data_IF_930535616351
#
_entry.id   IF_930535616351
#
_cell.length_a   1.000
_cell.length_b   1.000
_cell.length_c   1.000
_cell.angle_alpha   90.00
_cell.angle_beta   90.00
_cell.angle_gamma   90.00
#
_symmetry.space_group_name_H-M   'P 1'
#
loop_
_entity.id
_entity.type
_entity.pdbx_description
1 polymer ?
#
# COMPACT_ATOMS: atom_id res chain seq x y z
N UNK A 1 -6.59 7.63 -4.59
CA UNK A 1 -7.99 7.24 -5.16
C UNK A 1 -7.91 6.94 -7.03
N UNK A 2 -8.56 5.52 -7.05
CA UNK A 2 -8.63 5.20 -8.26
C UNK A 2 -10.37 4.65 -8.75
N UNK A 3 -10.12 4.77 -9.62
CA UNK A 3 -11.81 3.62 -10.44
C UNK A 3 -11.34 2.68 -11.15
N UNK A 4 -11.36 1.78 -10.67
CA UNK A 4 -11.38 0.04 -11.15
C UNK A 4 -11.72 0.33 -12.81
N UNK A 5 -11.43 -0.96 -12.92
CA UNK A 5 -12.41 -1.50 -14.34
C UNK A 5 -14.08 -2.27 -13.99
N UNK A 6 -14.11 -2.61 -12.66
CA UNK A 6 -14.85 -3.30 -12.25
C UNK A 6 -16.35 -2.07 -11.73
N UNK A 7 -16.03 -0.54 -12.33
CA UNK A 7 -16.57 0.32 -11.65
C UNK A 7 -16.82 1.12 -10.37
N UNK A 8 -16.02 0.19 -9.81
CA UNK A 8 -16.23 0.72 -8.57
C UNK A 8 -14.91 1.48 -8.23
N UNK A 9 -14.68 2.35 -6.99
CA UNK A 9 -13.79 3.37 -6.33
C UNK A 9 -12.92 2.73 -5.57
N UNK A 10 -11.86 2.50 -5.35
CA UNK A 10 -10.72 2.39 -3.87
C UNK A 10 -9.53 3.51 -3.64
N UNK A 11 -9.34 3.31 -2.59
CA UNK A 11 -8.05 4.05 -1.98
C UNK A 11 -7.25 2.83 -1.51
N UNK A 12 -5.43 3.37 -1.78
CA UNK A 12 -4.49 3.11 -1.28
C UNK A 12 -4.32 4.00 0.26
N UNK A 13 -4.25 3.25 1.30
CA UNK A 13 -4.22 3.86 2.51
C UNK A 13 -2.91 3.23 3.49
N UNK A 14 -2.21 4.13 4.25
CA UNK A 14 -1.49 3.60 5.36
C UNK A 14 -2.42 3.27 6.37
N UNK A 15 -2.26 1.95 6.98
CA UNK A 15 -2.58 1.97 8.18
C UNK A 15 -1.58 0.99 8.64
N UNK A 16 -1.38 1.19 10.01
CA UNK A 16 -0.12 0.18 10.72
C UNK A 16 0.78 -0.15 10.12
N UNK A 17 1.44 1.13 9.54
CA UNK A 17 2.47 0.86 8.79
C UNK A 17 2.80 0.00 7.36
N UNK A 18 1.66 -0.26 7.14
CA UNK A 18 1.24 -1.18 6.13
C UNK A 18 0.66 -0.33 4.78
N UNK A 19 0.59 -0.50 3.49
CA UNK A 19 0.13 -0.28 2.29
C UNK A 19 -1.40 -1.22 2.35
N UNK A 20 -2.47 -0.89 2.33
CA UNK A 20 -3.83 -1.63 2.02
C UNK A 20 -4.58 -0.72 1.36
N UNK A 21 -5.30 -1.77 0.35
CA UNK A 21 -6.23 -1.07 -0.68
C UNK A 21 -7.63 -1.26 0.33
N UNK A 22 -8.34 -0.14 -0.12
CA UNK A 22 -9.87 -0.02 1.02
C UNK A 22 -10.93 0.24 -0.47
N UNK A 23 -12.15 -0.30 -0.32
CA UNK A 23 -13.32 0.50 -1.27
C UNK A 23 -14.12 1.58 -0.45
N UNK A 24 -14.51 2.66 -0.90
CA UNK A 24 -14.81 3.88 -0.94
C UNK A 24 -16.00 3.78 -0.47
N UNK A 25 -16.79 2.94 -0.89
CA UNK A 25 -18.30 3.23 -1.35
C UNK A 25 -18.96 1.83 -0.22
N UNK A 26 -18.16 1.43 0.20
CA UNK A 26 -18.92 0.19 0.71
C UNK A 26 -18.35 0.69 2.65
N UNK A 27 -18.97 0.94 3.48
CA UNK A 27 -19.31 0.76 5.14
C UNK A 27 -18.00 0.48 6.10
N UNK A 28 -17.20 1.03 7.06
CA UNK A 28 -15.84 1.18 7.89
C UNK A 28 -15.79 -0.72 8.10
N UNK A 29 -16.62 -1.32 7.86
CA UNK A 29 -16.00 -3.07 7.62
C UNK A 29 -15.77 -3.67 6.85
N UNK A 30 -15.83 -2.70 5.45
CA UNK A 30 -15.31 -3.70 4.22
C UNK A 30 -13.60 -4.43 4.77
N UNK A 31 -14.15 -5.83 4.35
CA UNK A 31 -12.66 -6.16 4.56
C UNK A 31 -11.67 -5.66 3.71
N UNK A 32 -10.25 -5.89 3.64
CA UNK A 32 -9.10 -5.09 2.58
C UNK A 32 -9.20 -6.26 1.43
N UNK A 33 -8.81 -5.39 0.07
CA UNK A 33 -9.11 -5.87 -1.07
C UNK A 33 -7.51 -6.04 -1.19
N UNK A 34 -6.42 -5.22 -0.83
CA UNK A 34 -5.12 -5.88 -0.56
C UNK A 34 -4.62 -5.46 0.60
N UNK A 35 -3.37 -6.13 0.52
CA UNK A 35 -2.27 -5.98 1.81
C UNK A 35 -0.88 -6.02 1.27
N UNK A 36 -0.36 -4.88 1.72
CA UNK A 36 1.50 -4.88 1.78
C UNK A 36 1.94 -5.36 2.69
N UNK A 37 2.77 -6.50 2.85
CA UNK A 37 2.91 -7.36 3.99
C UNK A 37 5.06 -6.62 3.42
N UNK A 38 5.51 -5.26 4.00
CA UNK A 38 6.46 -5.65 3.99
C UNK A 38 7.38 -6.10 4.87
N UNK A 39 8.74 -6.49 3.93
CA UNK A 39 10.31 -7.56 4.41
C UNK A 39 10.42 -6.94 5.79
N UNK A 40 10.49 -8.09 6.78
CA UNK A 40 11.00 -7.89 7.93
C UNK A 40 12.60 -8.71 8.14
N UNK A 41 13.31 -7.22 8.38
CA UNK A 41 14.61 -7.73 8.98
C UNK A 41 15.17 -8.11 10.44
N UNK A 42 14.48 -8.98 11.16
CA UNK A 42 14.97 -9.07 12.25
C UNK A 42 15.73 -10.22 12.95
N UNK A 43 16.96 -9.78 13.93
CA UNK A 43 18.01 -10.34 13.40
C UNK A 43 18.07 -12.12 13.44
N UNK A 44 17.67 -12.69 13.90
CA UNK A 44 17.88 -14.62 13.70
C UNK A 44 16.66 -14.97 13.03
N UNK A 45 15.10 -14.43 12.41
CA UNK A 45 14.27 -15.73 11.82
C UNK A 45 14.05 -14.77 10.28
N UNK A 46 14.40 -15.69 9.63
CA UNK A 46 14.41 -15.81 7.91
C UNK A 46 13.79 -14.56 7.30
N UNK A 47 14.55 -14.30 6.54
CA UNK A 47 13.78 -13.20 5.46
C UNK A 47 12.75 -13.28 4.94
N UNK A 48 12.03 -12.44 5.81
CA UNK A 48 10.29 -12.54 5.05
C UNK A 48 10.72 -11.55 3.44
N UNK A 49 10.22 -12.29 2.36
CA UNK A 49 10.34 -11.78 1.40
C UNK A 49 8.93 -10.48 1.46
N UNK A 50 9.33 -9.05 0.84
CA UNK A 50 7.96 -8.41 0.71
C UNK A 50 6.54 -9.02 -0.53
N UNK A 51 5.64 -8.70 0.10
CA UNK A 51 4.75 -9.76 -0.56
C UNK A 51 2.91 -8.66 -0.37
N UNK A 52 2.34 -8.69 -1.41
CA UNK A 52 1.30 -7.79 -1.57
C UNK A 52 -0.11 -9.16 -1.81
N UNK A 53 -0.40 -9.42 -0.41
CA UNK A 53 -1.57 -10.35 -0.55
C UNK A 53 -2.81 -9.90 -1.14
N UNK A 54 -3.79 -10.67 -1.74
CA UNK A 54 -5.27 -9.90 -2.69
C UNK A 54 -5.47 -11.14 -2.43
N UNK A 55 -7.08 -11.36 -1.94
CA UNK A 55 -7.96 -12.50 -1.77
C UNK A 55 -8.46 -12.66 -3.12
N UNK A 56 -8.84 -14.06 -3.60
CA UNK A 56 -9.40 -14.16 -4.69
C UNK A 56 -10.79 -13.45 -5.26
N UNK A 57 -11.48 -13.15 -4.56
CA UNK A 57 -12.80 -11.96 -4.95
C UNK A 57 -12.11 -11.03 -5.41
N UNK A 58 -10.97 -10.65 -5.44
CA UNK A 58 -10.30 -9.15 -6.05
C UNK A 58 -9.40 -9.53 -7.31
N UNK A 59 -9.67 -10.91 -7.99
CA UNK A 59 -9.03 -11.10 -8.94
C UNK A 59 -9.56 -10.20 -10.63
N UNK A 60 -10.96 -10.33 -10.21
CA UNK A 60 -11.12 -9.09 -11.53
C UNK A 60 -10.58 -8.07 -11.68
N UNK A 61 -10.04 -7.42 -10.95
CA UNK A 61 -9.42 -5.90 -10.94
C UNK A 61 -7.88 -6.18 -10.54
N UNK A 62 -7.10 -7.12 -10.42
CA UNK A 62 -6.03 -7.48 -10.57
C UNK A 62 -4.88 -6.95 -11.23
N UNK A 63 -4.93 -6.01 -11.84
CA UNK A 63 -4.09 -5.95 -13.00
C UNK A 63 -3.70 -4.33 -12.27
N UNK A 64 -5.20 -3.87 -12.17
CA UNK A 64 -5.53 -2.21 -11.46
C UNK A 64 -5.05 -2.43 -10.28
N UNK A 65 -4.73 -3.20 -9.09
CA UNK A 65 -4.29 -3.01 -8.34
C UNK A 65 -2.97 -3.30 -8.09
N UNK A 66 -2.20 -4.02 -9.62
CA UNK A 66 -0.63 -4.30 -9.33
C UNK A 66 -0.17 -2.79 -9.56
N UNK A 67 -0.74 -2.16 -10.34
CA UNK A 67 -0.37 -0.99 -11.48
C UNK A 67 0.02 0.12 -10.48
N UNK A 68 -1.31 0.24 -9.81
CA UNK A 68 -1.85 1.51 -8.88
C UNK A 68 -1.07 1.31 -7.10
N UNK A 69 -0.77 -0.02 -7.40
CA UNK A 69 0.15 -0.07 -5.84
C UNK A 69 1.46 0.24 -6.32
N UNK A 70 2.10 -0.30 -7.31
CA UNK A 70 3.93 0.43 -7.41
C UNK A 70 3.53 2.18 -7.45
N UNK A 71 2.55 2.40 -8.46
CA UNK A 71 2.37 3.51 -8.49
C UNK A 71 2.85 4.61 -7.07
N UNK A 72 1.70 4.12 -5.97
CA UNK A 72 1.67 4.68 -5.01
C UNK A 72 2.40 4.22 -3.58
N UNK A 73 3.22 2.99 -4.04
CA UNK A 73 4.61 2.74 -3.08
C UNK A 73 5.46 3.55 -3.56
N UNK A 74 6.02 4.01 -4.84
CA UNK A 74 6.46 4.72 -5.72
C UNK A 74 6.53 6.18 -5.10
N UNK A 75 5.68 6.62 -4.44
CA UNK A 75 5.31 7.82 -4.45
C UNK A 75 5.33 8.35 -3.21
N UNK A 76 5.02 7.11 -2.26
CA UNK A 76 4.78 7.19 -0.82
C UNK A 76 6.46 7.35 -0.37
N UNK A 77 7.28 6.29 -1.08
CA UNK A 77 9.07 6.54 -0.97
C UNK A 77 9.75 7.38 -1.28
N UNK A 78 9.02 8.25 -1.71
CA UNK A 78 9.81 9.74 -2.80
C UNK A 78 9.44 10.57 -1.81
N UNK A 79 7.94 10.84 -0.89
CA UNK A 79 7.87 11.58 -0.03
C UNK A 79 8.11 11.22 0.89
N UNK A 80 9.10 9.86 1.77
CA UNK A 80 9.21 9.42 2.77
C UNK A 80 11.38 9.97 3.26
N UNK A 81 12.06 9.86 1.90
CA UNK A 81 13.13 10.35 0.93
C UNK A 81 13.53 11.53 1.64
N UNK A 82 12.62 12.20 0.94
CA UNK A 82 11.96 13.99 1.06
C UNK A 82 12.02 14.75 2.44
N UNK A 83 10.80 13.59 3.59
CA UNK A 83 10.88 13.76 4.97
C UNK A 83 12.34 14.04 5.78
N UNK A 84 13.10 12.59 5.19
CA UNK A 84 14.13 12.77 5.70
C UNK A 84 15.25 13.97 5.29
N UNK A 85 15.34 13.84 4.49
CA UNK A 85 16.53 14.84 4.16
C UNK A 85 16.11 16.53 4.59
N UNK A 86 14.79 17.08 4.68
CA UNK A 86 14.34 18.19 5.83
C UNK A 86 14.52 17.83 6.94
N UNK A 87 14.42 16.57 7.49
CA UNK A 87 14.87 16.87 9.06
C UNK A 87 16.26 16.74 9.13
N UNK A 88 17.32 16.54 8.43
CA UNK A 88 18.42 16.77 8.44
C UNK A 88 19.11 17.80 7.84
N UNK A 89 18.45 19.32 7.91
CA UNK A 89 18.62 20.24 7.98
C UNK A 89 18.40 20.76 9.51
N UNK A 90 18.80 20.56 10.69
CA UNK A 90 18.54 21.46 11.52
C UNK A 90 19.24 23.11 11.30
N UNK A 91 17.96 24.03 11.46
CA UNK A 91 17.90 25.37 11.42
C UNK A 91 19.18 25.68 12.48
N UNK A 92 20.13 26.32 11.60
CA UNK A 92 21.38 26.76 12.09
C UNK A 92 20.77 28.48 13.25
#
# INVERSE_FOLDING_TARGET
MFQARDGHKYEWQINNYRAQLVPLQQSRSAAYIATFLKSSTGSIIRKKLASLVIPPEAGHILDDIIVTFIYFESQWRDRERFRARCWDHPVA
#
